data_IF_961107494730
#
_entry.id   IF_961107494730
#
_cell.length_a   1.000
_cell.length_b   1.000
_cell.length_c   1.000
_cell.angle_alpha   90.00
_cell.angle_beta   90.00
_cell.angle_gamma   90.00
#
_symmetry.space_group_name_H-M   'P 1'
#
loop_
_entity.id
_entity.type
_entity.pdbx_description
1 polymer ?
#
# COMPACT_ATOMS: atom_id res chain seq x y z
N UNK A 1 -6.12 -47.21 6.04
CA UNK A 1 -4.59 -46.73 6.10
C UNK A 1 -4.53 -45.39 5.14
N UNK A 2 -4.39 -44.83 5.57
CA UNK A 2 -4.32 -43.09 5.26
C UNK A 2 -2.73 -43.33 5.10
N UNK A 3 -1.96 -42.38 4.66
CA UNK A 3 -0.55 -42.59 4.43
C UNK A 3 -0.55 -40.96 4.73
N UNK A 4 0.42 -40.70 5.89
CA UNK A 4 0.71 -39.17 6.34
C UNK A 4 1.11 -38.01 4.98
N UNK A 5 0.71 -36.64 4.86
CA UNK A 5 1.31 -36.54 3.94
C UNK A 5 2.35 -35.54 5.13
N UNK A 6 3.69 -35.66 4.44
CA UNK A 6 4.81 -35.00 5.43
C UNK A 6 4.45 -33.64 4.76
N UNK A 7 4.22 -33.06 5.78
CA UNK A 7 4.58 -31.25 5.58
C UNK A 7 5.59 -31.12 5.54
N UNK A 8 6.56 -30.69 4.49
CA UNK A 8 7.84 -30.29 4.31
C UNK A 8 7.89 -28.93 5.46
N UNK A 9 8.23 -29.05 6.51
CA UNK A 9 8.31 -27.85 7.74
C UNK A 9 9.53 -27.52 7.84
N UNK A 10 9.92 -26.44 6.71
CA UNK A 10 11.51 -25.62 6.76
C UNK A 10 11.98 -25.57 8.13
N UNK A 11 13.45 -26.32 8.39
CA UNK A 11 13.82 -25.73 9.67
C UNK A 11 14.09 -24.84 10.34
N UNK A 12 13.67 -24.45 11.50
CA UNK A 12 13.70 -23.47 12.32
C UNK A 12 15.46 -22.32 11.84
N UNK A 13 15.15 -21.45 10.96
CA UNK A 13 16.02 -20.94 10.61
C UNK A 13 16.74 -20.28 11.82
N UNK A 14 18.09 -21.17 12.11
CA UNK A 14 18.59 -20.82 13.30
C UNK A 14 19.15 -19.06 13.28
N UNK A 15 18.88 -18.98 14.91
CA UNK A 15 18.83 -17.54 15.09
C UNK A 15 20.71 -17.21 15.05
N UNK A 16 20.74 -16.02 14.01
CA UNK A 16 22.15 -15.45 13.77
C UNK A 16 22.96 -15.53 14.95
N UNK A 17 24.37 -16.65 14.74
CA UNK A 17 25.59 -16.30 16.15
C UNK A 17 25.68 -15.07 16.07
N UNK A 18 25.39 -14.65 17.62
CA UNK A 18 25.88 -13.48 17.85
C UNK A 18 27.35 -13.70 17.93
N UNK A 19 28.14 -13.40 16.96
CA UNK A 19 29.31 -12.70 16.58
C UNK A 19 29.74 -11.70 17.66
N UNK A 20 30.43 -11.95 18.91
CA UNK A 20 31.24 -11.42 19.94
C UNK A 20 31.43 -10.13 19.20
N UNK A 21 31.08 -8.91 19.82
CA UNK A 21 31.66 -7.77 19.33
C UNK A 21 33.25 -7.78 19.36
N UNK A 22 34.22 -7.39 18.54
CA UNK A 22 35.47 -6.69 19.23
C UNK A 22 35.93 -6.27 20.40
N UNK A 23 37.15 -6.29 20.85
CA UNK A 23 37.61 -5.63 22.00
C UNK A 23 37.09 -3.93 21.56
N UNK A 24 36.52 -3.10 22.45
CA UNK A 24 36.21 -1.91 21.82
C UNK A 24 37.72 -0.98 22.99
N UNK A 25 38.54 -1.62 22.09
CA UNK A 25 39.84 -0.66 22.69
C UNK A 25 40.26 0.50 21.42
N UNK A 26 39.17 1.29 22.01
CA UNK A 26 39.21 2.71 21.52
C UNK A 26 38.31 3.22 21.92
N UNK A 27 38.82 4.30 22.85
CA UNK A 27 37.87 5.49 23.14
C UNK A 27 37.38 6.39 21.82
N UNK A 28 35.99 6.54 21.83
CA UNK A 28 35.60 7.37 20.14
C UNK A 28 36.42 8.36 21.36
N UNK A 29 37.04 9.20 19.90
CA UNK A 29 37.60 10.24 19.96
C UNK A 29 36.55 10.99 19.96
N UNK A 30 36.29 12.11 20.65
CA UNK A 30 35.07 12.96 20.92
C UNK A 30 35.04 13.40 19.55
N UNK A 31 34.40 12.73 18.59
CA UNK A 31 34.43 14.02 17.34
C UNK A 31 32.95 14.98 17.89
N UNK A 32 33.84 16.09 18.29
CA UNK A 32 33.82 17.38 18.60
C UNK A 32 32.79 17.95 17.26
N UNK A 33 31.79 17.47 17.05
CA UNK A 33 30.64 17.89 16.24
C UNK A 33 30.18 19.19 17.93
N UNK A 34 30.85 20.35 17.60
CA UNK A 34 30.37 21.70 18.27
C UNK A 34 29.29 21.74 16.97
N UNK A 35 28.68 21.22 17.27
CA UNK A 35 27.55 21.98 16.86
C UNK A 35 27.32 23.61 17.58
N UNK A 36 27.78 24.55 17.39
CA UNK A 36 27.81 25.59 17.92
C UNK A 36 27.00 26.00 17.90
N UNK A 37 26.13 25.50 19.66
CA UNK A 37 24.98 26.24 20.62
C UNK A 37 25.27 27.81 20.66
N UNK A 38 24.58 28.81 20.08
CA UNK A 38 24.58 30.02 20.19
C UNK A 38 24.91 30.48 21.52
N UNK A 39 26.28 31.04 21.83
CA UNK A 39 26.42 31.98 22.99
C UNK A 39 24.74 32.36 23.68
N UNK A 40 25.31 32.77 24.81
CA UNK A 40 23.70 33.35 25.49
C UNK A 40 23.77 34.87 24.99
N UNK A 41 24.82 35.38 24.62
CA UNK A 41 24.83 36.78 24.41
C UNK A 41 24.46 36.87 22.74
N UNK A 42 24.05 36.31 21.85
CA UNK A 42 23.16 36.14 20.29
C UNK A 42 22.34 35.87 20.44
N UNK A 43 21.21 35.84 21.02
CA UNK A 43 19.81 36.12 21.32
C UNK A 43 18.93 37.40 21.00
N UNK A 44 18.45 37.57 20.24
CA UNK A 44 17.63 38.70 20.22
C UNK A 44 16.69 38.65 21.20
N UNK A 45 16.49 39.71 21.91
CA UNK A 45 14.83 39.79 22.91
C UNK A 45 14.00 39.74 22.24
N UNK A 46 12.97 38.74 22.98
CA UNK A 46 11.81 38.67 22.26
C UNK A 46 11.04 39.78 22.00
N UNK A 47 11.16 41.11 21.80
CA UNK A 47 10.98 42.17 21.74
C UNK A 47 11.48 42.53 20.33
N UNK A 48 12.07 42.33 20.21
CA UNK A 48 12.84 42.46 18.85
C UNK A 48 12.40 41.21 17.65
N UNK A 49 11.45 40.49 17.84
CA UNK A 49 11.33 39.36 16.68
C UNK A 49 10.28 40.20 16.23
N UNK A 50 10.48 40.21 14.48
CA UNK A 50 9.80 40.95 13.70
C UNK A 50 8.15 39.95 12.91
N UNK A 51 8.30 38.85 13.53
CA UNK A 51 7.85 37.55 12.58
C UNK A 51 7.51 36.56 13.65
N UNK A 52 6.26 35.88 13.81
CA UNK A 52 5.72 35.08 14.45
C UNK A 52 6.90 33.56 14.72
N UNK A 53 7.63 33.29 13.56
CA UNK A 53 8.85 32.65 13.13
C UNK A 53 9.99 32.86 13.29
N UNK A 54 9.97 33.94 13.81
CA UNK A 54 11.14 34.13 14.32
C UNK A 54 10.85 34.69 16.35
N UNK A 55 9.71 34.85 16.36
CA UNK A 55 9.55 34.78 18.25
C UNK A 55 9.20 33.14 18.49
N UNK A 56 8.92 32.35 17.80
CA UNK A 56 9.39 31.08 17.74
C UNK A 56 10.54 30.64 17.74
N UNK A 57 11.27 30.97 16.85
CA UNK A 57 12.87 30.24 16.67
C UNK A 57 13.40 31.04 18.20
N UNK A 58 13.75 32.26 18.78
CA UNK A 58 13.65 32.58 19.92
C UNK A 58 13.43 31.68 21.16
N UNK A 59 12.33 31.30 21.68
CA UNK A 59 11.65 30.36 22.10
C UNK A 59 11.93 29.50 22.56
N UNK A 60 12.48 28.73 21.30
CA UNK A 60 12.79 27.07 20.99
C UNK A 60 15.04 27.67 21.25
N UNK A 61 15.32 28.37 20.86
CA UNK A 61 16.75 28.92 21.11
C UNK A 61 16.94 29.11 22.81
N UNK A 62 15.88 29.70 23.61
CA UNK A 62 16.00 30.03 24.85
C UNK A 62 15.77 28.73 25.65
N UNK A 63 14.66 27.83 25.35
CA UNK A 63 13.81 26.81 26.08
C UNK A 63 15.32 26.00 26.03
N UNK A 64 15.92 25.89 24.29
CA UNK A 64 17.08 24.61 24.48
C UNK A 64 18.36 25.05 25.32
N UNK A 65 18.82 26.65 25.42
CA UNK A 65 19.91 26.87 26.24
C UNK A 65 19.15 26.62 28.28
N UNK A 66 18.20 27.05 28.12
CA UNK A 66 17.93 26.67 29.66
C UNK A 66 17.07 25.30 30.28
N UNK A 67 16.89 24.51 29.46
CA UNK A 67 16.48 23.21 30.22
C UNK A 67 17.08 23.06 30.79
N UNK A 68 16.22 23.21 32.18
CA UNK A 68 16.77 22.77 33.58
C UNK A 68 16.77 21.56 33.89
N UNK A 69 15.96 20.37 33.39
CA UNK A 69 16.00 18.96 33.42
C UNK A 69 16.60 18.10 32.60
N UNK A 70 17.49 17.47 33.02
CA UNK A 70 18.15 16.57 31.92
C UNK A 70 17.33 15.63 30.99
N UNK A 71 17.26 14.80 30.08
CA UNK A 71 16.60 13.50 29.89
C UNK A 71 16.19 12.56 30.69
N UNK A 72 17.64 12.19 31.43
CA UNK A 72 17.88 11.50 32.92
C UNK A 72 16.81 11.44 33.92
N UNK A 73 16.40 12.85 34.21
CA UNK A 73 15.61 13.47 35.32
C UNK A 73 13.89 13.40 34.47
N UNK A 74 13.73 13.38 33.49
CA UNK A 74 12.56 13.17 33.33
C UNK A 74 11.94 11.94 32.55
N UNK A 75 13.18 11.03 32.58
CA UNK A 75 12.89 9.50 32.72
C UNK A 75 12.46 8.74 33.57
N UNK A 76 14.08 8.69 34.38
CA UNK A 76 14.15 8.21 36.12
C UNK A 76 12.62 7.94 36.95
N UNK A 77 11.83 9.05 37.02
CA UNK A 77 10.66 9.27 37.74
C UNK A 77 9.51 7.41 37.40
N UNK A 78 9.30 8.32 35.67
CA UNK A 78 8.90 6.72 35.06
C UNK A 78 8.92 5.26 35.26
N UNK A 79 10.41 5.64 34.83
CA UNK A 79 11.24 4.24 35.39
C UNK A 79 11.08 3.47 36.13
N UNK A 80 11.29 4.32 37.91
CA UNK A 80 10.95 4.41 38.93
C UNK A 80 9.48 3.42 39.55
N UNK A 81 8.38 4.39 38.55
CA UNK A 81 7.44 3.84 38.57
C UNK A 81 6.86 2.54 38.23
N UNK A 82 7.35 2.49 36.64
CA UNK A 82 7.41 1.10 36.08
C UNK A 82 7.68 -0.02 36.76
N UNK A 83 8.83 0.07 37.40
CA UNK A 83 9.63 -1.23 38.20
C UNK A 83 9.15 -0.81 39.57
N UNK A 84 8.42 -0.70 39.95
CA UNK A 84 7.45 -0.35 40.99
C UNK A 84 5.80 -1.30 41.02
N UNK A 85 5.49 -1.37 39.80
CA UNK A 85 4.40 -1.97 39.14
C UNK A 85 4.58 -3.09 38.67
N UNK A 86 5.75 -3.58 38.25
CA UNK A 86 6.42 -4.81 37.86
C UNK A 86 6.84 -5.70 38.77
N UNK A 87 5.91 -7.04 38.46
CA UNK A 87 6.89 -7.88 39.14
C UNK A 87 8.36 -8.30 39.11
N UNK A 88 9.34 -7.88 40.10
CA UNK A 88 10.75 -8.38 39.82
C UNK A 88 10.74 -9.47 39.01
N UNK A 89 11.54 -9.81 37.67
CA UNK A 89 12.16 -10.81 37.36
C UNK A 89 12.32 -11.75 38.14
N UNK A 90 11.39 -13.28 37.96
CA UNK A 90 12.30 -14.33 38.84
C UNK A 90 13.52 -14.20 38.07
N UNK A 91 14.87 -13.90 38.45
CA UNK A 91 15.93 -14.70 37.87
C UNK A 91 15.89 -16.11 38.46
N UNK A 92 15.40 -17.00 37.59
CA UNK A 92 15.82 -18.54 38.02
C UNK A 92 16.42 -18.68 37.02
N UNK A 93 18.08 -19.25 38.16
CA UNK A 93 19.68 -19.53 37.64
C UNK A 93 19.12 -20.41 36.61
N UNK A 94 18.49 -21.35 36.57
CA UNK A 94 18.03 -22.79 36.02
C UNK A 94 17.20 -23.23 35.65
N UNK A 95 16.23 -22.39 34.63
CA UNK A 95 15.13 -22.35 34.36
C UNK A 95 15.30 -23.65 32.55
N UNK A 96 14.96 -24.42 32.74
CA UNK A 96 15.40 -25.71 31.45
C UNK A 96 13.79 -25.14 31.21
N UNK A 97 13.19 -25.18 30.21
CA UNK A 97 12.29 -25.43 29.62
C UNK A 97 11.28 -26.38 30.06
N UNK A 98 11.74 -27.50 30.20
CA UNK A 98 10.60 -28.31 30.72
C UNK A 98 10.26 -28.08 32.30
N UNK A 99 11.30 -27.85 33.10
CA UNK A 99 11.16 -26.92 34.81
C UNK A 99 9.77 -25.83 34.55
N UNK A 100 9.53 -24.97 33.54
CA UNK A 100 8.77 -23.84 33.07
C UNK A 100 7.15 -24.26 32.37
N UNK A 101 7.35 -25.42 31.31
CA UNK A 101 6.30 -26.05 31.32
C UNK A 101 5.53 -26.66 32.44
N UNK A 102 6.47 -27.50 33.46
CA UNK A 102 6.17 -28.34 34.65
C UNK A 102 5.47 -26.86 35.38
N UNK A 103 5.71 -26.02 35.74
CA UNK A 103 5.43 -24.84 36.66
C UNK A 103 4.38 -24.34 35.66
N UNK A 104 3.88 -24.06 34.90
CA UNK A 104 3.02 -23.27 33.84
C UNK A 104 1.32 -24.15 33.99
N UNK A 105 1.96 -25.53 33.75
CA UNK A 105 0.65 -26.56 33.87
C UNK A 105 0.76 -27.08 35.42
N UNK A 106 1.42 -26.95 36.45
CA UNK A 106 0.73 -27.19 38.06
C UNK A 106 0.72 -26.19 38.44
N UNK A 107 0.03 -26.07 39.98
CA UNK A 107 -0.32 -24.71 40.98
C UNK A 107 -1.90 -24.67 40.83
N UNK A 108 -2.13 -23.89 41.27
CA UNK A 108 -3.46 -22.82 41.58
C UNK A 108 -4.08 -22.33 40.19
N UNK A 109 -2.89 -21.61 39.80
CA UNK A 109 -2.75 -20.66 38.63
C UNK A 109 -2.75 -21.12 37.42
N UNK A 110 -2.31 -22.23 37.39
CA UNK A 110 -2.97 -23.12 36.48
C UNK A 110 -4.77 -23.48 36.15
N UNK A 111 -4.96 -23.89 37.38
CA UNK A 111 -6.46 -24.38 37.74
C UNK A 111 -7.52 -23.28 37.69
N UNK A 112 -6.90 -22.15 38.10
CA UNK A 112 -7.78 -20.66 37.73
C UNK A 112 -7.59 -20.38 36.14
N UNK A 113 -7.09 -20.59 35.27
CA UNK A 113 -6.46 -20.38 33.91
C UNK A 113 -7.46 -21.48 33.44
N UNK A 114 -7.07 -22.65 33.22
CA UNK A 114 -7.67 -23.67 32.87
C UNK A 114 -9.39 -23.40 32.81
N UNK A 115 -9.59 -23.05 34.45
CA UNK A 115 -11.48 -23.01 34.44
C UNK A 115 -11.65 -21.71 34.06
N UNK A 116 -11.20 -20.91 34.39
CA UNK A 116 -11.64 -19.50 33.05
C UNK A 116 -11.68 -19.83 31.68
N UNK A 117 -10.65 -20.87 30.96
CA UNK A 117 -11.05 -21.01 29.54
C UNK A 117 -11.96 -21.94 29.45
N UNK A 118 -12.10 -23.33 30.15
CA UNK A 118 -13.41 -24.01 30.37
C UNK A 118 -14.68 -23.50 30.18
N UNK A 119 -14.78 -22.03 31.00
CA UNK A 119 -16.29 -21.52 31.05
C UNK A 119 -16.18 -20.65 29.81
N UNK A 120 -15.09 -19.79 28.96
CA UNK A 120 -14.96 -19.12 28.15
C UNK A 120 -14.75 -20.27 26.79
N UNK A 121 -14.34 -20.54 26.49
CA UNK A 121 -13.99 -21.55 25.16
C UNK A 121 -16.07 -21.89 24.80
N UNK A 122 -16.61 -22.46 25.22
CA UNK A 122 -17.96 -22.89 24.49
C UNK A 122 -18.46 -21.92 23.94
N UNK A 123 -18.17 -20.26 24.64
CA UNK A 123 -19.00 -19.46 24.30
C UNK A 123 -18.07 -18.71 22.87
N UNK A 124 -16.92 -18.93 23.05
CA UNK A 124 -16.70 -18.30 22.17
C UNK A 124 -16.80 -19.11 20.37
N UNK A 125 -16.78 -20.70 20.84
CA UNK A 125 -16.93 -21.00 19.86
C UNK A 125 -18.03 -21.01 19.34
N UNK A 126 -19.39 -21.07 19.80
CA UNK A 126 -20.55 -20.45 19.62
C UNK A 126 -20.70 -19.11 18.79
N UNK A 127 -19.91 -18.14 19.81
CA UNK A 127 -19.95 -16.91 18.80
C UNK A 127 -18.65 -17.28 17.31
N UNK A 128 -17.74 -17.74 17.20
CA UNK A 128 -17.05 -18.17 16.01
C UNK A 128 -17.60 -18.56 14.87
N UNK A 129 -18.55 -20.22 15.47
CA UNK A 129 -19.84 -20.74 14.38
C UNK A 129 -20.53 -19.92 13.98
N UNK A 130 -21.48 -18.99 14.52
CA UNK A 130 -22.40 -18.41 14.55
C UNK A 130 -21.73 -16.84 13.61
N UNK A 131 -20.72 -16.77 13.54
CA UNK A 131 -20.41 -15.66 12.89
C UNK A 131 -19.82 -16.21 11.50
N UNK A 132 -19.45 -17.76 11.36
CA UNK A 132 -19.14 -18.44 10.44
C UNK A 132 -20.30 -19.10 9.26
N UNK A 133 -20.91 -19.05 9.83
CA UNK A 133 -22.20 -19.63 9.31
C UNK A 133 -23.22 -18.10 8.40
N UNK A 134 -23.46 -16.86 9.65
CA UNK A 134 -24.28 -15.30 8.64
C UNK A 134 -22.59 -15.21 7.43
N UNK A 135 -21.27 -15.74 7.81
CA UNK A 135 -20.72 -15.14 6.83
C UNK A 135 -20.88 -16.01 5.22
N UNK A 136 -20.68 -17.25 5.20
CA UNK A 136 -21.46 -18.34 4.57
C UNK A 136 -22.43 -18.41 4.16
N UNK A 137 -23.90 -17.42 4.71
CA UNK A 137 -24.99 -17.66 4.17
C UNK A 137 -25.44 -16.16 3.37
N UNK A 138 -24.25 -15.17 3.82
CA UNK A 138 -23.77 -13.78 3.37
C UNK A 138 -23.63 -14.21 1.74
N UNK A 139 -22.42 -15.03 1.49
CA UNK A 139 -21.86 -15.01 0.58
C UNK A 139 -22.38 -16.25 -0.57
N UNK A 140 -23.72 -17.12 -0.12
CA UNK A 140 -24.37 -17.61 -1.07
C UNK A 140 -25.38 -16.98 -1.38
N UNK A 141 -25.96 -15.90 -0.63
CA UNK A 141 -27.07 -15.32 -1.26
C UNK A 141 -26.43 -13.90 -2.33
N UNK A 142 -25.31 -13.51 -2.24
CA UNK A 142 -24.64 -12.77 -2.81
C UNK A 142 -24.11 -13.39 -4.27
N UNK A 143 -23.75 -14.69 -4.17
CA UNK A 143 -23.36 -15.50 -5.14
C UNK A 143 -24.64 -15.75 -5.98
N UNK A 144 -26.01 -15.98 -5.39
CA UNK A 144 -26.85 -16.11 -6.18
C UNK A 144 -27.66 -14.91 -6.94
N UNK A 145 -27.63 -13.60 -6.39
CA UNK A 145 -27.96 -12.50 -6.92
C UNK A 145 -27.07 -12.10 -7.75
N UNK A 146 -25.93 -12.44 -7.75
CA UNK A 146 -24.54 -12.49 -8.88
C UNK A 146 -24.97 -12.73 -9.85
N UNK A 147 -25.37 -14.33 -9.99
CA UNK A 147 -25.31 -15.04 -11.20
C UNK A 147 -26.74 -14.83 -12.06
N UNK A 148 -27.94 -14.20 -10.66
CA UNK A 148 -29.54 -13.75 -11.38
C UNK A 148 -29.12 -12.56 -12.08
N UNK A 149 -28.01 -11.28 -11.57
CA UNK A 149 -28.10 -10.22 -12.02
C UNK A 149 -27.11 -10.01 -13.78
N UNK A 150 -25.94 -11.30 -13.41
CA UNK A 150 -25.07 -11.60 -15.00
C UNK A 150 -26.21 -12.17 -16.20
N UNK A 151 -27.39 -12.89 -15.53
CA UNK A 151 -27.86 -13.57 -16.32
C UNK A 151 -28.80 -12.10 -17.43
N UNK A 152 -29.37 -11.46 -16.18
CA UNK A 152 -30.33 -10.23 -16.70
C UNK A 152 -29.53 -9.62 -17.96
N UNK A 153 -28.06 -9.24 -17.40
CA UNK A 153 -26.72 -8.67 -17.93
C UNK A 153 -26.58 -9.35 -19.49
N UNK A 154 -26.72 -10.29 -19.64
CA UNK A 154 -26.33 -11.44 -20.59
C UNK A 154 -27.39 -11.39 -21.93
N UNK A 155 -28.94 -11.10 -21.21
CA UNK A 155 -30.07 -11.36 -21.96
C UNK A 155 -30.10 -10.10 -22.19
N UNK A 156 -29.43 -8.85 -21.78
CA UNK A 156 -29.54 -7.01 -22.38
C UNK A 156 -28.59 -7.27 -23.09
N UNK A 157 -27.70 -7.56 -23.21
CA UNK A 157 -26.39 -7.55 -24.12
C UNK A 157 -27.07 -8.29 -25.29
N UNK A 158 -27.48 -9.29 -25.16
CA UNK A 158 -28.10 -10.23 -26.22
C UNK A 158 -29.21 -9.33 -27.23
N UNK A 159 -29.95 -8.84 -26.48
CA UNK A 159 -31.22 -7.64 -26.82
C UNK A 159 -30.58 -6.32 -27.94
N UNK A 160 -29.48 -6.17 -27.28
CA UNK A 160 -28.20 -4.63 -27.75
C UNK A 160 -27.88 -5.71 -29.43
N UNK A 161 -27.22 -6.43 -28.91
CA UNK A 161 -26.80 -7.19 -30.33
C UNK A 161 -27.78 -7.32 -31.35
N UNK A 162 -29.03 -8.29 -31.35
CA UNK A 162 -30.13 -8.34 -32.09
C UNK A 162 -30.32 -6.94 -32.41
N UNK A 163 -30.68 -6.15 -31.74
CA UNK A 163 -31.29 -4.41 -32.14
C UNK A 163 -29.79 -3.46 -32.77
N UNK A 164 -28.21 -3.88 -32.91
CA UNK A 164 -27.69 -3.57 -33.74
C UNK A 164 -27.25 -4.17 -35.04
N UNK A 165 -27.90 -5.75 -34.80
CA UNK A 165 -27.97 -6.46 -36.26
C UNK A 165 -28.76 -5.92 -36.44
N UNK A 166 -30.18 -5.34 -36.51
CA UNK A 166 -31.52 -5.08 -37.08
C UNK A 166 -31.46 -3.57 -37.69
N UNK A 167 -30.68 -2.61 -36.84
CA UNK A 167 -30.16 -1.48 -37.39
C UNK A 167 -29.10 -1.49 -38.59
N UNK A 168 -27.97 -2.94 -38.53
CA UNK A 168 -27.07 -3.04 -39.80
C UNK A 168 -27.94 -3.40 -40.72
N UNK A 169 -28.90 -4.10 -40.70
CA UNK A 169 -29.22 -4.46 -41.83
C UNK A 169 -30.46 -4.01 -42.37
N UNK A 170 -31.14 -3.02 -41.88
CA UNK A 170 -31.92 -1.59 -42.14
C UNK A 170 -31.15 -0.64 -42.54
N UNK A 171 -29.31 -0.33 -42.35
CA UNK A 171 -28.94 0.52 -42.71
C UNK A 171 -28.01 -0.21 -44.34
N UNK A 172 -27.84 -1.48 -44.13
CA UNK A 172 -27.45 -1.89 -45.62
C UNK A 172 -28.86 -1.89 -47.04
N UNK A 173 -30.29 -2.18 -46.19
CA UNK A 173 -31.19 -1.97 -47.16
C UNK A 173 -31.72 -0.64 -47.46
N UNK A 174 -31.17 0.53 -46.60
CA UNK A 174 -31.43 1.76 -46.73
C UNK A 174 -30.34 2.32 -47.85
N UNK A 175 -29.10 1.31 -47.81
CA UNK A 175 -27.90 1.86 -48.98
C UNK A 175 -28.39 1.02 -49.98
N UNK A 176 -28.96 0.14 -49.96
CA UNK A 176 -29.90 -0.40 -51.50
C UNK A 176 -31.14 0.14 -52.66
N UNK A 177 -31.54 0.99 -51.78
CA UNK A 177 -32.76 1.09 -51.97
C UNK A 177 -33.33 2.48 -51.91
N UNK A 178 -32.31 3.98 -51.50
CA UNK A 178 -32.84 5.32 -51.17
C UNK A 178 -32.13 6.21 -52.23
N UNK A 179 -31.51 5.76 -53.53
CA UNK A 179 -31.24 7.30 -54.30
C UNK A 179 -32.77 7.86 -54.51
N UNK A 180 -32.69 9.08 -53.87
CA UNK A 180 -34.01 9.74 -54.12
C UNK A 180 -33.39 11.20 -55.41
N UNK A 181 -34.12 11.08 -56.17
CA UNK A 181 -33.59 11.70 -57.67
C UNK A 181 -33.59 13.38 -57.78
N UNK A 182 -33.36 13.74 -56.44
CA UNK A 182 -33.62 15.27 -56.37
C UNK A 182 -31.86 15.85 -55.13
N UNK A 183 -31.11 15.04 -54.96
CA UNK A 183 -29.75 15.29 -54.78
C UNK A 183 -28.78 15.38 -55.33
N UNK A 184 -27.92 15.96 -55.90
CA UNK A 184 -27.02 16.48 -57.18
C UNK A 184 -26.02 15.44 -56.93
N UNK A 185 -25.47 14.34 -57.93
CA UNK A 185 -24.96 13.92 -57.93
C UNK A 185 -23.15 14.14 -57.67
N UNK A 186 -23.03 13.96 -56.54
CA UNK A 186 -21.15 13.55 -55.75
C UNK A 186 -21.65 12.13 -56.05
N UNK A 187 -21.01 11.54 -57.09
CA UNK A 187 -20.64 10.50 -57.92
C UNK A 187 -19.29 10.54 -56.94
N UNK A 188 -19.61 8.54 -56.61
CA UNK A 188 -18.44 8.02 -55.65
C UNK A 188 -17.47 7.96 -56.60
N UNK A 189 -16.69 8.78 -57.42
CA UNK A 189 -15.35 9.32 -58.45
C UNK A 189 -15.04 10.20 -57.77
N UNK A 190 -13.69 9.66 -57.25
CA UNK A 190 -12.55 11.07 -56.92
C UNK A 190 -12.55 11.65 -57.52
N UNK A 191 -12.09 12.77 -58.19
CA UNK A 191 -11.68 13.56 -59.19
C UNK A 191 -10.54 14.02 -59.63
N UNK A 192 -10.05 14.48 -57.76
CA UNK A 192 -8.53 14.51 -58.32
C UNK A 192 -8.02 14.26 -56.83
N UNK A 193 -6.51 14.23 -56.60
CA UNK A 193 -5.82 13.31 -55.37
C UNK A 193 -6.14 14.48 -54.39
N UNK A 194 -6.42 15.64 -54.47
CA UNK A 194 -6.45 16.52 -53.91
C UNK A 194 -8.05 16.46 -52.80
N UNK A 195 -9.01 15.50 -53.65
CA UNK A 195 -10.30 15.50 -53.33
C UNK A 195 -10.17 13.98 -52.22
N UNK A 196 -9.47 13.38 -52.69
CA UNK A 196 -8.98 11.74 -52.17
C UNK A 196 -8.62 12.09 -50.86
N UNK A 197 -7.16 13.30 -50.47
CA UNK A 197 -7.09 13.32 -49.55
C UNK A 197 -7.78 13.98 -48.55
N UNK A 198 -8.23 15.18 -48.99
CA UNK A 198 -9.59 15.89 -47.95
C UNK A 198 -10.38 14.59 -47.60
N UNK A 199 -11.15 13.47 -48.25
CA UNK A 199 -11.89 12.33 -47.95
C UNK A 199 -11.27 11.69 -46.98
N UNK A 200 -9.85 11.17 -46.93
CA UNK A 200 -9.54 10.54 -46.19
C UNK A 200 -9.10 10.98 -44.85
N UNK A 201 -8.70 12.81 -44.86
CA UNK A 201 -8.81 13.07 -43.72
C UNK A 201 -10.11 13.94 -43.38
N UNK A 202 -11.28 14.01 -43.58
CA UNK A 202 -12.46 13.42 -42.86
C UNK A 202 -12.84 12.57 -42.51
N UNK A 203 -13.00 11.21 -42.89
CA UNK A 203 -12.69 9.73 -42.46
C UNK A 203 -11.71 9.95 -41.37
N UNK A 204 -10.65 9.98 -41.27
CA UNK A 204 -9.98 9.93 -39.71
C UNK A 204 -10.16 10.90 -38.82
N UNK A 205 -11.18 11.91 -39.14
CA UNK A 205 -11.84 12.99 -37.91
C UNK A 205 -13.16 12.10 -37.81
N UNK A 206 -13.58 11.75 -38.55
CA UNK A 206 -15.36 10.84 -38.46
C UNK A 206 -14.87 9.74 -37.57
N UNK A 207 -13.96 8.74 -37.54
CA UNK A 207 -13.42 7.61 -36.81
C UNK A 207 -12.70 8.24 -35.52
N UNK A 208 -12.52 9.21 -35.50
CA UNK A 208 -11.85 9.92 -33.95
C UNK A 208 -13.00 10.46 -32.97
N UNK A 209 -13.96 10.92 -33.97
CA UNK A 209 -15.52 11.59 -33.21
C UNK A 209 -16.46 10.54 -33.21
N UNK A 210 -16.55 9.78 -33.76
CA UNK A 210 -18.04 8.82 -33.51
C UNK A 210 -17.99 8.33 -32.44
N UNK A 211 -19.03 8.12 -31.62
CA UNK A 211 -19.16 7.58 -30.39
C UNK A 211 -18.99 6.42 -30.54
N UNK A 212 -19.40 5.49 -31.41
CA UNK A 212 -19.45 4.09 -32.15
C UNK A 212 -17.74 3.46 -31.95
N UNK A 213 -16.84 4.19 -32.80
CA UNK A 213 -15.31 4.10 -32.48
C UNK A 213 -14.69 4.33 -31.63
N UNK A 214 -15.60 5.64 -30.38
CA UNK A 214 -14.57 5.94 -29.13
C UNK A 214 -15.11 4.74 -28.16
N UNK A 215 -16.56 4.61 -28.39
CA UNK A 215 -16.49 3.19 -27.09
C UNK A 215 -16.09 2.40 -27.18
N UNK A 216 -15.54 1.73 -28.50
CA UNK A 216 -15.04 0.35 -28.61
C UNK A 216 -13.72 0.71 -28.44
N UNK A 217 -12.60 1.68 -28.35
CA UNK A 217 -11.42 1.67 -27.80
C UNK A 217 -11.27 2.24 -26.34
N UNK A 218 -12.28 2.67 -25.91
CA UNK A 218 -12.68 3.56 -24.25
C UNK A 218 -13.39 2.35 -23.43
N UNK A 219 -13.54 1.04 -24.12
CA UNK A 219 -14.37 0.20 -23.10
C UNK A 219 -13.89 -0.32 -22.23
N UNK A 220 -14.05 -0.05 -21.12
CA UNK A 220 -13.54 -0.59 -19.54
C UNK A 220 -13.25 -2.21 -19.13
N UNK A 221 -12.82 -2.48 -19.51
CA UNK A 221 -12.96 -4.32 -19.43
C UNK A 221 -12.41 -4.47 -17.63
N UNK A 222 -13.65 -4.33 -17.52
CA UNK A 222 -13.11 -5.00 -15.89
C UNK A 222 -12.98 -6.24 -15.70
N UNK A 223 -12.48 -6.15 -14.90
CA UNK A 223 -11.32 -7.60 -14.33
C UNK A 223 -12.59 -8.58 -13.87
N UNK A 224 -12.53 -9.38 -13.80
CA UNK A 224 -13.44 -10.62 -12.99
C UNK A 224 -12.67 -10.45 -11.33
N UNK A 225 -13.99 -10.82 -10.63
CA UNK A 225 -13.56 -10.17 -9.49
C UNK A 225 -12.43 -11.64 -8.72
N UNK A 226 -11.49 -11.63 -7.83
CA UNK A 226 -10.15 -12.31 -7.76
C UNK A 226 -10.83 -13.01 -6.79
N UNK A 227 -11.77 -13.19 -6.10
CA UNK A 227 -12.45 -14.13 -5.34
C UNK A 227 -13.45 -15.33 -5.15
N UNK A 228 -13.76 -14.83 -7.02
CA UNK A 228 -14.63 -15.26 -7.42
C UNK A 228 -13.47 -16.48 -8.79
N UNK A 229 -12.90 -16.15 -9.36
CA UNK A 229 -11.59 -16.41 -10.74
C UNK A 229 -10.74 -17.40 -9.85
N UNK A 230 -10.25 -16.77 -8.70
CA UNK A 230 -8.80 -17.95 -8.07
C UNK A 230 -9.13 -18.35 -6.63
N UNK A 231 -10.62 -17.93 -5.94
CA UNK A 231 -10.96 -18.37 -4.78
C UNK A 231 -10.53 -17.81 -3.46
N UNK A 232 -10.41 -18.14 -2.33
CA UNK A 232 -10.09 -17.56 -1.21
C UNK A 232 -8.63 -17.17 -1.26
N UNK A 233 -8.25 -15.59 -1.27
CA UNK A 233 -7.45 -14.60 -1.87
C UNK A 233 -6.72 -15.65 -0.31
N UNK A 234 -5.11 -15.71 -0.40
CA UNK A 234 -4.73 -16.25 1.09
C UNK A 234 -3.78 -14.38 1.34
N UNK A 235 -4.77 -14.01 1.96
CA UNK A 235 -4.27 -12.96 2.76
C UNK A 235 -3.58 -13.40 4.32
N UNK A 236 -2.02 -13.83 3.67
CA UNK A 236 -1.31 -13.39 5.29
C UNK A 236 -1.27 -12.25 5.79
N UNK A 237 -2.45 -12.02 7.07
CA UNK A 237 -1.97 -11.40 8.16
C UNK A 237 -0.23 -10.96 7.92
N UNK A 238 0.14 -9.74 7.44
CA UNK A 238 1.67 -9.32 8.01
C UNK A 238 1.28 -8.55 9.68
N UNK A 239 1.23 -9.70 10.53
CA UNK A 239 1.92 -9.25 11.76
C UNK A 239 2.95 -8.58 11.85
N UNK A 240 3.95 -7.99 11.38
CA UNK A 240 4.78 -6.82 11.79
C UNK A 240 4.84 -5.65 11.63
N UNK A 241 3.49 -5.41 11.84
CA UNK A 241 2.72 -3.98 12.11
C UNK A 241 3.93 -2.61 11.60
N UNK A 242 4.11 -2.95 9.95
CA UNK A 242 5.15 -2.07 9.68
C UNK A 242 6.47 -2.22 9.77
N UNK A 243 7.02 -2.47 10.90
CA UNK A 243 8.21 -2.79 11.66
C UNK A 243 9.43 -3.13 10.73
N UNK A 244 9.75 -1.99 10.24
CA UNK A 244 11.33 -1.85 9.65
C UNK A 244 12.24 -2.04 10.79
N UNK A 245 13.08 -3.33 10.66
CA UNK A 245 14.24 -3.24 11.18
C UNK A 245 15.63 -3.27 11.11
N UNK A 246 15.51 -2.78 9.72
CA UNK A 246 16.67 -1.71 9.29
C UNK A 246 16.20 -0.54 8.28
N UNK A 247 16.11 0.36 8.59
CA UNK A 247 15.32 1.51 7.91
C UNK A 247 16.54 1.99 6.73
N UNK A 248 17.70 2.00 6.96
CA UNK A 248 18.75 2.42 6.34
C UNK A 248 18.59 1.58 4.91
N UNK A 249 18.13 0.34 4.94
CA UNK A 249 18.27 -0.80 3.71
C UNK A 249 16.71 -0.99 3.10
N UNK A 250 15.66 -0.86 4.28
CA UNK A 250 14.46 -1.20 3.65
C UNK A 250 14.20 0.93 3.00
N UNK A 251 14.43 1.86 3.34
CA UNK A 251 14.24 3.00 2.78
C UNK A 251 15.60 4.07 1.44
N UNK A 252 16.72 2.64 1.65
CA UNK A 252 17.50 2.96 0.65
C UNK A 252 17.14 2.49 -0.65
N UNK A 253 17.34 3.26 -1.55
CA UNK A 253 17.23 3.35 -2.98
C UNK A 253 17.54 1.76 -3.51
N UNK A 254 16.65 0.64 -3.43
CA UNK A 254 17.29 -0.72 -4.11
C UNK A 254 17.59 -0.36 -5.62
N UNK A 255 17.57 1.05 -6.36
CA UNK A 255 17.38 0.73 -7.50
C UNK A 255 18.97 1.50 -7.94
N UNK A 256 20.31 1.44 -7.00
CA UNK A 256 21.04 1.95 -7.13
C UNK A 256 21.42 3.65 -7.84
N UNK A 257 20.58 4.19 -6.97
CA UNK A 257 19.95 5.67 -7.63
C UNK A 257 21.53 6.26 -6.75
N UNK A 258 21.61 5.71 -5.28
CA UNK A 258 23.37 6.30 -5.34
C UNK A 258 24.13 6.14 -5.93
N UNK A 259 24.56 6.08 -7.51
CA UNK A 259 25.42 5.63 -8.05
C UNK A 259 25.52 6.98 -9.47
N UNK A 260 24.90 7.96 -8.77
CA UNK A 260 24.77 8.83 -10.31
C UNK A 260 26.17 9.53 -10.48
N UNK A 261 26.22 8.99 -11.62
CA UNK A 261 27.51 9.68 -12.21
C UNK A 261 27.69 10.64 -12.41
N UNK A 262 28.86 11.59 -12.69
CA UNK A 262 28.70 13.25 -12.32
C UNK A 262 28.35 13.03 -13.63
N UNK A 263 28.36 12.57 -14.94
CA UNK A 263 27.98 13.21 -16.07
C UNK A 263 26.82 13.26 -16.28
N UNK A 264 25.76 12.21 -15.34
CA UNK A 264 24.21 12.61 -15.03
C UNK A 264 23.83 13.27 -14.69
N UNK A 265 24.83 13.79 -13.58
CA UNK A 265 24.37 15.04 -12.53
C UNK A 265 24.48 15.79 -13.28
N UNK A 266 25.66 16.36 -14.34
CA UNK A 266 25.68 17.86 -15.32
C UNK A 266 24.52 17.38 -15.90
N UNK A 267 23.87 16.68 -16.61
CA UNK A 267 22.78 17.08 -18.12
C UNK A 267 21.28 16.95 -16.79
N UNK A 268 21.36 16.80 -15.70
CA UNK A 268 20.06 16.67 -15.20
C UNK A 268 20.00 18.33 -14.58
N UNK A 269 21.23 18.98 -14.13
CA UNK A 269 21.66 19.82 -13.83
C UNK A 269 21.13 21.23 -14.95
N UNK A 270 21.54 20.71 -16.38
CA UNK A 270 21.20 21.64 -17.65
C UNK A 270 20.01 21.17 -18.20
N UNK A 271 19.70 20.28 -18.16
CA UNK A 271 17.87 19.72 -18.60
C UNK A 271 17.06 20.59 -17.25
N UNK A 272 17.30 20.46 -15.49
CA UNK A 272 16.31 21.40 -15.29
C UNK A 272 16.53 23.03 -15.24
N UNK A 273 17.77 23.50 -15.61
CA UNK A 273 17.94 24.54 -16.11
C UNK A 273 16.95 25.47 -17.15
N UNK A 274 16.89 24.65 -18.03
CA UNK A 274 16.05 24.75 -19.46
C UNK A 274 14.64 24.14 -19.36
N UNK A 275 14.58 23.44 -17.92
CA UNK A 275 13.10 23.07 -17.92
C UNK A 275 12.38 22.53 -16.03
N UNK A 276 12.38 23.94 -15.94
CA UNK A 276 12.15 23.52 -14.65
C UNK A 276 10.97 22.72 -14.02
N UNK A 277 11.48 22.26 -12.77
CA UNK A 277 10.32 21.04 -12.46
C UNK A 277 9.57 20.30 -13.38
N UNK A 278 10.08 20.19 -14.56
CA UNK A 278 9.40 19.12 -15.92
C UNK A 278 10.31 17.67 -15.54
N UNK A 279 9.85 16.87 -14.47
CA UNK A 279 10.94 15.65 -14.38
C UNK A 279 10.31 14.62 -15.45
N UNK A 280 9.49 14.91 -15.92
CA UNK A 280 9.01 14.22 -17.36
C UNK A 280 9.63 14.01 -18.69
N UNK A 281 10.58 15.11 -18.80
CA UNK A 281 11.37 15.73 -20.33
C UNK A 281 12.60 15.85 -19.51
N UNK A 282 13.16 15.98 -18.66
CA UNK A 282 14.32 15.58 -17.57
C UNK A 282 14.83 14.10 -17.30
#
# INVERSE_FOLDING_TARGET
MVTPIDIDIPPPTHSPILRTPPPIDEEPNPVTIQKLLPIPEEIPSFSEAKSTADALRIVVMTRLLCDRQSREERVKPVLTANLSIANPPEAHPIATPDTLIEKMFSGAAFQERSDSFVRTRPLLSDYLTQRHNMVEEKISKLREEYVELEERWLVHCNTLNEQQKSLASEHENQHTGRTTRRSTAITDAVRSDFEMEQIIASLGVDDATDPFHLSMRNLAKIPDMISVANGQVDYLFDDTAHLVENPSEYYGPHTGIDDWTDAEKQTFLDKFAAYPKQFGII
#
